data_IF_028476465819
#
_entry.id   IF_028476465819
#
_cell.length_a   1.000
_cell.length_b   1.000
_cell.length_c   1.000
_cell.angle_alpha   90.00
_cell.angle_beta   90.00
_cell.angle_gamma   90.00
#
_symmetry.space_group_name_H-M   'P 1'
#
loop_
_entity.id
_entity.type
_entity.pdbx_description
1 polymer ?
#
# COMPACT_ATOMS: atom_id res chain seq x y z
N UNK A 1 27.00 25.54 -49.60
CA UNK A 1 25.52 25.64 -50.29
C UNK A 1 24.86 24.74 -49.31
N UNK A 2 23.65 25.94 -48.62
CA UNK A 2 21.82 25.99 -48.06
C UNK A 2 22.08 25.17 -47.56
N UNK A 3 21.78 24.85 -46.27
CA UNK A 3 20.75 25.82 -44.97
C UNK A 3 19.99 24.72 -45.70
N UNK A 4 19.05 23.67 -44.61
CA UNK A 4 17.47 23.47 -44.07
C UNK A 4 17.27 23.29 -42.83
N UNK A 5 17.76 24.22 -42.01
CA UNK A 5 16.54 24.25 -40.10
C UNK A 5 15.30 24.38 -40.83
N UNK A 6 14.14 23.81 -40.53
CA UNK A 6 12.87 23.91 -40.67
C UNK A 6 11.84 24.21 -39.05
N UNK A 7 12.52 24.66 -38.59
CA UNK A 7 11.55 25.15 -36.89
C UNK A 7 10.05 24.92 -37.29
N UNK A 8 9.29 24.17 -36.98
CA UNK A 8 7.66 24.33 -36.74
C UNK A 8 7.73 24.24 -35.52
N UNK A 9 7.65 25.59 -34.95
CA UNK A 9 6.78 25.72 -33.44
C UNK A 9 5.52 25.44 -33.57
N UNK A 10 4.38 24.68 -33.25
CA UNK A 10 2.92 24.72 -32.94
C UNK A 10 2.45 24.11 -31.57
N UNK A 11 1.89 25.02 -31.06
CA UNK A 11 1.36 24.93 -29.63
C UNK A 11 -0.14 24.09 -30.38
N UNK A 12 -0.59 22.96 -29.32
CA UNK A 12 -2.05 22.23 -30.02
C UNK A 12 -1.87 21.46 -28.31
N UNK A 13 -2.53 21.51 -27.70
CA UNK A 13 -2.85 20.25 -26.98
C UNK A 13 -2.73 18.75 -27.44
N UNK A 14 -2.37 17.87 -26.65
CA UNK A 14 -2.16 16.49 -27.07
C UNK A 14 -3.91 16.11 -26.37
N UNK A 15 -5.00 16.38 -27.03
CA UNK A 15 -6.13 15.56 -26.44
C UNK A 15 -5.55 13.58 -27.51
N UNK A 16 -5.13 12.63 -26.05
CA UNK A 16 -5.75 11.59 -26.41
C UNK A 16 -6.73 11.15 -25.94
N UNK A 17 -7.94 11.08 -27.48
CA UNK A 17 -8.70 9.82 -27.29
C UNK A 17 -8.73 8.76 -27.89
N UNK A 18 -8.67 7.74 -27.14
CA UNK A 18 -9.05 6.37 -27.84
C UNK A 18 -8.33 5.71 -28.74
N UNK A 19 -8.45 4.64 -28.24
CA UNK A 19 -9.03 3.14 -28.44
C UNK A 19 -8.89 1.83 -28.26
N UNK A 20 -9.77 1.12 -27.04
CA UNK A 20 -10.69 -0.08 -27.18
C UNK A 20 -9.12 -1.21 -26.85
N UNK A 21 -9.67 -2.52 -25.89
CA UNK A 21 -8.94 -3.45 -25.32
C UNK A 21 -7.76 -3.63 -24.51
N UNK A 22 -7.41 -2.41 -23.34
CA UNK A 22 -7.64 -2.70 -21.84
C UNK A 22 -8.89 -2.89 -21.07
N UNK A 23 -9.59 -3.30 -20.92
CA UNK A 23 -10.41 -3.80 -19.56
C UNK A 23 -9.11 -3.18 -18.50
N UNK A 24 -8.90 -2.42 -18.37
CA UNK A 24 -8.23 -1.91 -17.05
C UNK A 24 -8.65 -2.68 -15.70
N UNK A 25 -8.63 -3.52 -15.34
CA UNK A 25 -9.77 -3.88 -14.26
C UNK A 25 -10.07 -2.71 -13.18
N UNK A 26 -11.02 -2.46 -13.14
CA UNK A 26 -11.11 -1.73 -12.54
C UNK A 26 -10.60 -1.72 -10.81
N UNK A 27 -9.90 -0.66 -10.38
CA UNK A 27 -9.16 -0.67 -9.24
C UNK A 27 -10.09 0.06 -7.87
N UNK A 28 -11.08 0.59 -8.27
CA UNK A 28 -12.13 0.59 -7.35
C UNK A 28 -11.77 1.72 -7.01
N UNK A 29 -11.26 2.75 -7.80
CA UNK A 29 -11.05 4.19 -7.66
C UNK A 29 -10.02 3.95 -6.45
N UNK A 30 -8.96 3.30 -6.09
CA UNK A 30 -7.90 3.45 -4.69
C UNK A 30 -7.31 4.87 -4.69
N UNK A 31 -7.25 5.39 -5.85
CA UNK A 31 -6.28 6.64 -5.91
C UNK A 31 -7.04 7.88 -5.25
N UNK A 32 -8.07 7.59 -5.66
CA UNK A 32 -9.31 8.91 -4.99
C UNK A 32 -9.36 8.88 -3.65
N UNK A 33 -9.51 7.28 -2.86
CA UNK A 33 -9.52 6.93 -1.84
C UNK A 33 -8.68 7.25 -0.29
N UNK A 34 -7.21 6.86 -1.57
CA UNK A 34 -6.19 7.29 -0.97
C UNK A 34 -6.08 8.80 -1.00
N UNK A 35 -6.17 9.69 -2.03
CA UNK A 35 -6.18 11.30 -2.03
C UNK A 35 -7.46 11.82 -0.51
N UNK A 36 -8.65 10.99 -0.42
CA UNK A 36 -9.29 11.31 0.87
C UNK A 36 -8.68 11.27 1.83
N UNK A 37 -8.00 10.01 2.40
CA UNK A 37 -7.65 9.80 3.52
C UNK A 37 -6.40 10.63 4.06
N UNK A 38 -5.21 11.18 2.71
CA UNK A 38 -4.34 12.34 2.81
C UNK A 38 -4.76 13.47 2.72
N UNK A 39 -5.59 13.81 2.67
CA UNK A 39 -6.19 15.57 2.07
C UNK A 39 -7.43 15.88 3.13
N UNK A 40 -7.85 14.66 3.99
CA UNK A 40 -9.21 14.76 4.26
C UNK A 40 -8.94 15.64 5.94
N UNK A 41 -10.08 17.28 6.15
CA UNK A 41 -10.03 17.60 7.02
C UNK A 41 -10.67 17.03 8.56
N UNK A 42 -11.91 16.19 8.22
CA UNK A 42 -12.59 15.85 8.89
C UNK A 42 -12.19 14.28 9.02
N UNK A 43 -12.37 14.10 10.34
CA UNK A 43 -11.84 12.48 10.80
C UNK A 43 -12.93 11.54 10.30
N UNK A 44 -14.11 11.65 10.57
CA UNK A 44 -15.15 10.69 9.49
C UNK A 44 -14.89 10.47 8.37
N UNK A 45 -14.87 11.93 6.98
CA UNK A 45 -14.08 11.41 6.27
C UNK A 45 -13.08 10.42 5.66
N UNK A 46 -12.49 10.70 6.68
CA UNK A 46 -10.60 9.71 6.00
C UNK A 46 -11.35 8.43 6.78
N UNK A 47 -12.26 8.07 7.92
CA UNK A 47 -12.31 6.98 8.20
C UNK A 47 -13.31 6.29 6.90
N UNK A 48 -14.39 7.18 6.52
CA UNK A 48 -15.10 6.61 5.84
C UNK A 48 -14.33 5.62 4.41
N UNK A 49 -13.48 6.98 4.14
CA UNK A 49 -12.65 6.97 2.71
C UNK A 49 -11.33 5.56 3.17
N UNK A 50 -11.01 4.95 4.08
CA UNK A 50 -10.18 4.06 4.70
C UNK A 50 -11.04 2.67 4.91
N UNK A 51 -11.88 3.02 5.26
CA UNK A 51 -12.95 1.56 5.32
C UNK A 51 -13.56 1.32 4.24
N UNK A 52 -13.64 1.87 3.10
CA UNK A 52 -14.21 2.08 1.47
C UNK A 52 -13.13 0.82 0.77
N UNK A 53 -12.05 1.91 1.25
CA UNK A 53 -10.48 1.58 0.01
C UNK A 53 -10.12 0.00 0.96
N UNK A 54 -10.42 -0.54 2.15
CA UNK A 54 -10.39 -1.49 2.89
C UNK A 54 -11.00 -2.63 2.06
N UNK A 55 -11.87 -2.34 2.30
CA UNK A 55 -13.39 -3.15 1.30
C UNK A 55 -13.06 -3.76 -0.28
N UNK A 56 -12.13 -2.90 -0.89
CA UNK A 56 -11.70 -2.66 -1.93
C UNK A 56 -10.68 -3.29 -2.80
N UNK A 57 -9.51 -3.21 -1.78
CA UNK A 57 -7.88 -4.19 -1.57
C UNK A 57 -8.38 -5.38 -1.37
N UNK A 58 -9.84 -5.83 -0.27
CA UNK A 58 -10.19 -7.06 -0.47
C UNK A 58 -10.52 -7.82 -1.59
N UNK A 59 -11.56 -7.14 -1.92
CA UNK A 59 -12.43 -7.60 -2.90
C UNK A 59 -11.97 -7.45 -4.51
N UNK A 60 -11.06 -6.52 -4.60
CA UNK A 60 -10.10 -6.62 -6.33
C UNK A 60 -8.34 -6.98 -6.21
N UNK A 61 -8.15 -7.48 -7.17
CA UNK A 61 -6.71 -7.58 -7.25
C UNK A 61 -6.36 -6.67 -7.77
N UNK A 62 -6.71 -6.21 -8.68
CA UNK A 62 -5.84 -4.80 -9.54
C UNK A 62 -6.18 -3.24 -8.35
N UNK A 63 -7.11 -3.21 -7.65
CA UNK A 63 -7.45 -2.75 -6.13
C UNK A 63 -5.89 -2.57 -5.66
N UNK A 64 -5.58 -4.17 -5.21
CA UNK A 64 -4.25 -4.63 -4.44
C UNK A 64 -3.18 -4.32 -4.73
N UNK A 65 -2.89 -4.48 -6.59
CA UNK A 65 -1.74 -4.28 -6.93
C UNK A 65 -1.86 -2.20 -6.92
N UNK A 66 -2.61 -1.98 -7.14
CA UNK A 66 -2.96 -0.40 -7.05
C UNK A 66 -2.55 0.51 -5.89
N UNK A 67 -3.28 -0.27 -4.76
CA UNK A 67 -2.72 0.05 -3.73
C UNK A 67 -0.93 -0.23 -3.16
N UNK A 68 -0.66 -1.09 -3.16
CA UNK A 68 0.82 -1.58 -3.24
C UNK A 68 1.81 -0.32 -3.83
N UNK A 69 1.33 0.12 -5.03
CA UNK A 69 2.23 1.18 -5.94
C UNK A 69 1.99 2.71 -5.04
N UNK A 70 0.98 2.90 -4.23
CA UNK A 70 0.97 4.14 -4.19
C UNK A 70 0.44 4.33 -2.55
N UNK A 71 -0.26 3.72 -2.01
CA UNK A 71 -1.20 3.52 -0.95
C UNK A 71 -0.42 2.91 0.48
N UNK A 72 0.67 2.76 0.12
CA UNK A 72 1.63 1.60 1.36
C UNK A 72 2.12 3.47 2.50
N UNK A 73 2.92 3.99 1.78
CA UNK A 73 3.21 5.43 2.55
C UNK A 73 2.56 6.04 3.35
N UNK A 74 1.23 5.98 2.50
CA UNK A 74 -0.23 6.93 2.70
C UNK A 74 -0.36 6.11 4.08
N UNK A 75 -0.91 4.75 4.24
CA UNK A 75 -1.49 4.38 5.56
C UNK A 75 -0.22 3.94 6.47
N UNK A 76 0.77 4.11 6.02
CA UNK A 76 2.23 4.03 7.08
C UNK A 76 1.74 5.19 7.97
N UNK A 77 1.37 6.25 7.07
CA UNK A 77 1.76 7.61 7.87
C UNK A 77 0.49 7.83 8.79
N UNK A 78 -1.14 7.23 8.45
CA UNK A 78 -1.62 7.26 9.14
C UNK A 78 -1.53 6.28 10.53
N UNK A 79 -1.14 5.29 10.52
CA UNK A 79 -0.42 4.47 11.56
C UNK A 79 0.65 5.17 12.25
N UNK A 80 1.32 6.00 12.06
CA UNK A 80 2.41 6.92 12.68
C UNK A 80 1.81 8.22 13.84
N UNK A 81 1.22 9.02 12.36
CA UNK A 81 0.67 10.23 13.12
C UNK A 81 -1.27 10.12 13.79
N UNK A 82 -1.21 8.58 13.39
CA UNK A 82 -3.10 9.12 14.13
C UNK A 82 -3.39 8.25 15.13
N UNK A 83 -2.27 7.54 16.09
CA UNK A 83 -2.19 6.86 16.96
C UNK A 83 -3.20 6.69 17.90
N UNK A 84 -3.54 8.19 18.39
CA UNK A 84 -5.03 7.61 19.80
C UNK A 84 -6.07 7.45 18.65
N UNK A 85 -6.37 7.34 17.63
CA UNK A 85 -7.36 6.97 16.90
C UNK A 85 -7.90 5.43 16.48
N UNK A 86 -8.16 4.76 17.42
CA UNK A 86 -7.69 3.34 17.42
C UNK A 86 -9.05 2.94 16.12
N UNK A 87 -10.12 3.48 15.86
CA UNK A 87 -10.77 2.92 14.71
C UNK A 87 -10.21 3.11 13.39
N UNK A 88 -9.33 3.97 13.21
CA UNK A 88 -8.32 4.95 12.16
C UNK A 88 -7.27 4.02 12.35
N UNK A 89 -6.34 3.60 13.17
CA UNK A 89 -5.62 2.60 13.08
C UNK A 89 -5.91 1.49 12.87
N UNK A 90 -7.33 0.79 13.56
CA UNK A 90 -7.36 -0.52 13.19
C UNK A 90 -8.04 -1.06 11.85
N UNK A 91 -8.64 0.37 10.98
CA UNK A 91 -8.97 0.11 9.66
C UNK A 91 -7.20 -0.08 9.01
N UNK A 92 -7.13 1.20 8.99
CA UNK A 92 -5.39 0.69 8.58
C UNK A 92 -4.49 -0.61 8.18
N UNK A 93 -4.63 -0.84 9.94
CA UNK A 93 -3.80 -2.56 10.06
C UNK A 93 -4.69 -3.18 9.05
N UNK A 94 -5.88 -3.63 9.15
CA UNK A 94 -6.82 -4.47 8.23
C UNK A 94 -6.65 -4.04 6.47
N UNK A 95 -6.50 -2.68 5.82
CA UNK A 95 -5.99 -2.41 4.85
C UNK A 95 -4.38 -3.05 4.64
N UNK A 96 -3.58 -2.75 5.36
CA UNK A 96 -2.58 -3.27 4.72
C UNK A 96 -2.85 -5.02 5.42
N UNK A 97 -3.26 -5.95 6.21
CA UNK A 97 -3.15 -7.05 6.23
C UNK A 97 -4.10 -7.72 4.64
N UNK A 98 -5.00 -6.72 4.07
CA UNK A 98 -5.39 -6.79 2.79
C UNK A 98 -4.83 -7.18 1.64
N UNK A 99 -3.97 -6.45 2.04
CA UNK A 99 -3.16 -5.78 0.60
C UNK A 99 -1.65 -6.96 0.52
N UNK A 100 -1.81 -7.46 1.75
CA UNK A 100 -0.26 -8.35 1.97
C UNK A 100 -0.55 -9.54 1.90
N UNK A 101 -2.01 -10.02 2.19
CA UNK A 101 -2.64 -11.24 1.94
C UNK A 101 -2.24 -11.87 0.50
N UNK A 102 -1.31 -13.20 0.41
CA UNK A 102 -0.75 -14.07 -0.84
C UNK A 102 -1.97 -14.93 -1.40
N UNK A 103 -2.74 -15.65 -0.46
CA UNK A 103 -3.94 -17.00 -0.32
C UNK A 103 -5.13 -16.11 -0.53
N UNK A 104 -5.60 -15.20 -1.43
CA UNK A 104 -6.66 -14.22 -1.77
C UNK A 104 -7.25 -15.11 -2.20
N UNK A 105 -8.98 -14.57 -2.45
CA UNK A 105 -9.88 -15.28 -3.61
C UNK A 105 -9.64 -15.56 -4.68
N UNK A 106 -8.76 -14.58 -5.28
CA UNK A 106 -8.10 -14.00 -6.84
C UNK A 106 -7.38 -15.32 -6.58
N UNK A 107 -8.00 -16.80 -7.96
CA UNK A 107 -7.30 -17.65 -8.33
C UNK A 107 -6.35 -17.11 -9.59
N UNK A 108 -5.26 -16.40 -9.28
CA UNK A 108 -4.00 -16.27 -10.58
C UNK A 108 -3.90 -17.41 -11.25
N UNK A 109 -3.16 -17.79 -12.38
CA UNK A 109 -2.60 -19.10 -12.71
C UNK A 109 -1.17 -18.49 -12.42
N UNK A 110 -0.02 -19.83 -12.16
CA UNK A 110 0.73 -20.23 -11.65
C UNK A 110 2.23 -19.17 -11.97
N UNK A 111 1.83 -18.40 -13.00
CA UNK A 111 2.60 -17.28 -13.52
C UNK A 111 2.34 -15.77 -13.40
N UNK A 112 1.26 -15.47 -12.89
CA UNK A 112 1.01 -14.09 -12.98
C UNK A 112 1.42 -13.50 -11.46
N UNK A 113 1.54 -12.37 -11.36
CA UNK A 113 2.72 -11.47 -10.26
C UNK A 113 1.53 -11.65 -8.98
N UNK A 114 1.87 -12.32 -7.62
CA UNK A 114 0.79 -12.23 -6.80
C UNK A 114 0.95 -11.10 -6.12
N UNK A 115 -0.31 -10.20 -6.00
CA UNK A 115 -0.02 -8.75 -5.27
C UNK A 115 0.50 -8.45 -4.01
N UNK A 116 0.08 -9.59 -2.77
CA UNK A 116 0.49 -9.68 -1.51
C UNK A 116 2.09 -9.89 -1.35
N UNK A 117 2.39 -10.96 -2.41
CA UNK A 117 3.72 -10.82 -2.18
C UNK A 117 4.71 -9.81 -2.37
N UNK A 118 3.87 -9.76 -4.18
CA UNK A 118 4.97 -7.61 -4.63
C UNK A 118 4.97 -6.46 -3.39
N UNK A 119 3.57 -6.82 -2.62
CA UNK A 119 2.72 -5.60 -1.81
C UNK A 119 4.41 -6.04 -0.25
N UNK A 120 4.37 -7.17 -0.08
CA UNK A 120 5.22 -7.02 0.78
C UNK A 120 7.06 -7.03 0.58
N UNK A 121 7.34 -7.00 -0.80
CA UNK A 121 8.42 -6.44 -1.05
C UNK A 121 8.55 -4.88 -1.15
N UNK A 122 7.73 -4.39 -1.67
CA UNK A 122 7.34 -2.84 -1.52
C UNK A 122 7.43 -2.30 0.10
N UNK A 123 6.76 -2.54 0.79
CA UNK A 123 6.50 -3.00 2.17
C UNK A 123 7.60 -2.78 2.79
N UNK A 124 8.30 -4.10 2.74
CA UNK A 124 10.15 -3.86 3.23
C UNK A 124 10.68 -3.07 2.75
N UNK A 125 10.75 -2.20 1.31
CA UNK A 125 11.52 -1.29 1.10
C UNK A 125 11.16 0.62 1.47
N UNK A 126 10.21 0.47 1.96
CA UNK A 126 9.68 1.66 2.52
C UNK A 126 10.47 2.16 4.17
N UNK A 127 11.13 3.31 4.21
CA UNK A 127 12.25 3.76 5.04
C UNK A 127 11.60 3.56 6.46
N UNK A 128 11.69 2.85 7.51
CA UNK A 128 10.95 3.07 9.08
C UNK A 128 9.95 2.20 8.61
N UNK A 129 9.52 1.69 8.23
CA UNK A 129 8.08 0.81 7.80
C UNK A 129 8.16 -0.29 8.82
N UNK A 130 9.18 -1.22 9.07
CA UNK A 130 9.42 -2.31 10.04
C UNK A 130 9.70 -1.52 11.34
N UNK A 131 10.58 -0.51 11.80
CA UNK A 131 10.27 -0.01 13.07
C UNK A 131 8.88 0.28 13.61
N UNK A 132 8.25 1.02 12.53
CA UNK A 132 7.08 1.35 12.71
C UNK A 132 6.21 0.02 13.08
N UNK A 133 5.81 -0.98 12.59
CA UNK A 133 5.20 -1.79 13.17
C UNK A 133 5.90 -2.49 14.08
N UNK A 134 7.21 -2.51 14.43
CA UNK A 134 7.47 -3.11 16.00
C UNK A 134 7.14 -2.38 16.71
N UNK A 135 7.39 -1.00 16.47
CA UNK A 135 6.81 0.46 17.53
C UNK A 135 5.16 0.14 17.84
N UNK A 136 4.89 -0.13 16.90
CA UNK A 136 2.95 -0.63 17.14
C UNK A 136 2.80 -2.21 18.35
N UNK A 137 3.85 -2.67 18.04
CA UNK A 137 3.31 -4.10 19.24
C UNK A 137 3.54 -3.56 20.80
N UNK A 138 3.91 -2.25 21.22
CA UNK A 138 4.00 -1.87 22.32
C UNK A 138 2.51 -1.25 22.38
N UNK A 139 1.77 -1.01 21.65
CA UNK A 139 0.33 -0.58 21.68
C UNK A 139 -0.48 -1.03 22.94
N UNK A 140 -1.37 -0.39 23.88
CA UNK A 140 -2.22 -0.78 24.76
C UNK A 140 -2.98 -2.06 24.37
N UNK A 141 -3.31 -1.64 22.99
CA UNK A 141 -4.61 -2.07 22.34
C UNK A 141 -4.23 -3.43 21.94
N UNK A 142 -5.10 -4.22 22.12
CA UNK A 142 -4.76 -6.12 21.82
C UNK A 142 -4.74 -6.29 20.21
N UNK A 143 -6.21 -5.37 19.79
CA UNK A 143 -6.14 -5.30 18.33
C UNK A 143 -5.19 -5.26 17.66
N UNK A 144 -4.17 -3.83 17.96
CA UNK A 144 -3.01 -3.38 17.05
C UNK A 144 -1.99 -4.24 17.35
N UNK A 145 -2.04 -4.83 18.22
CA UNK A 145 -0.78 -5.42 18.42
C UNK A 145 -0.89 -7.10 17.65
N UNK A 146 -2.33 -7.48 17.84
CA UNK A 146 -2.83 -8.74 17.10
C UNK A 146 -2.47 -8.72 15.72
N UNK A 147 -2.78 -7.42 14.70
CA UNK A 147 -2.66 -7.49 13.65
C UNK A 147 -1.67 -7.08 12.98
N UNK A 148 -0.44 -5.94 13.94
CA UNK A 148 0.65 -6.01 13.43
C UNK A 148 1.86 -7.52 13.73
N UNK A 149 1.68 -8.07 14.47
CA UNK A 149 2.30 -9.35 14.48
C UNK A 149 1.85 -10.01 12.99
N UNK A 150 0.75 -10.10 12.69
CA UNK A 150 0.12 -10.97 11.71
C UNK A 150 0.65 -10.28 10.53
N UNK A 151 0.85 -8.74 10.38
CA UNK A 151 1.86 -8.63 9.51
C UNK A 151 3.27 -8.37 9.06
N UNK A 152 3.51 -8.97 10.44
CA UNK A 152 5.12 -8.81 10.45
C UNK A 152 5.36 -9.81 10.23
N UNK A 153 4.67 -11.45 10.22
CA UNK A 153 4.49 -12.52 10.34
C UNK A 153 4.54 -13.07 8.69
N UNK A 154 3.57 -11.86 8.03
CA UNK A 154 3.16 -12.30 6.65
C UNK A 154 4.77 -11.27 5.58
N UNK A 155 5.25 -10.42 6.72
CA UNK A 155 6.50 -9.94 5.64
C UNK A 155 7.90 -10.80 5.72
N UNK A 156 7.71 -11.36 7.05
CA UNK A 156 8.50 -12.61 7.41
C UNK A 156 8.43 -13.47 6.26
N UNK A 157 7.50 -14.04 6.17
CA UNK A 157 7.15 -15.11 4.72
C UNK A 157 7.65 -14.92 3.20
N UNK A 158 7.32 -13.28 3.03
CA UNK A 158 7.52 -12.90 1.66
C UNK A 158 8.79 -11.90 1.55
N UNK A 159 9.12 -11.71 2.00
CA UNK A 159 10.28 -10.41 2.23
C UNK A 159 11.81 -11.68 1.43
N UNK A 160 12.58 -11.24 1.01
CA UNK A 160 13.83 -11.65 0.53
C UNK A 160 15.00 -11.47 1.73
N UNK A 161 15.62 -12.32 1.54
CA UNK A 161 16.49 -13.17 2.72
C UNK A 161 17.71 -12.04 2.93
N UNK A 162 17.11 -11.36 2.39
CA UNK A 162 18.33 -9.59 2.82
C UNK A 162 17.55 -8.99 3.86
N UNK A 163 16.21 -8.59 4.07
CA UNK A 163 15.66 -7.94 5.33
C UNK A 163 15.35 -8.88 6.65
N UNK A 164 15.37 -10.12 6.18
CA UNK A 164 15.47 -11.31 7.77
C UNK A 164 16.89 -10.74 8.30
N UNK A 165 18.03 -10.47 7.71
CA UNK A 165 19.16 -10.28 8.55
C UNK A 165 19.12 -8.43 9.19
N UNK A 166 18.19 -7.43 8.93
CA UNK A 166 17.62 -6.38 9.13
C UNK A 166 16.90 -6.62 10.55
N UNK A 167 16.02 -7.29 10.28
CA UNK A 167 14.77 -7.59 11.21
C UNK A 167 15.69 -8.70 13.00
N UNK A 168 16.73 -9.49 12.06
CA UNK A 168 17.36 -10.45 13.30
C UNK A 168 18.01 -9.02 14.07
N UNK A 169 19.16 -8.66 13.35
CA UNK A 169 19.80 -7.52 13.70
C UNK A 169 18.94 -6.66 15.07
N UNK A 170 17.72 -6.35 14.31
CA UNK A 170 16.93 -5.15 15.17
C UNK A 170 16.44 -5.36 16.58
N UNK A 171 15.31 -6.95 16.42
CA UNK A 171 15.52 -7.65 17.67
C UNK A 171 16.38 -8.01 18.45
N UNK A 172 17.82 -8.10 17.94
CA UNK A 172 18.90 -8.67 19.11
C UNK A 172 19.35 -7.29 19.53
N UNK A 173 19.21 -6.44 19.29
CA UNK A 173 19.39 -4.76 20.26
C UNK A 173 18.33 -4.54 21.35
N UNK A 174 17.03 -4.90 20.82
CA UNK A 174 16.34 -5.18 21.85
C UNK A 174 15.96 -6.09 23.15
N UNK A 175 16.53 -7.18 22.79
CA UNK A 175 16.84 -8.20 23.95
C UNK A 175 18.27 -8.15 24.64
N UNK A 176 18.66 -7.44 24.85
CA UNK A 176 19.92 -7.08 25.47
C UNK A 176 20.37 -6.09 26.12
#
# INVERSE_FOLDING_TARGET
MHRYLKTIQGVGGLVFGNNEDNAQEDDGGVERLLERIKTGVLAEDRHQALQELQDVVAESRSAQLAFGATGLPIVLKVLRDDRSDLDLVRAALETLVNALRSEGPFHGNDDQVQPGVLNCELLSREEGSVSLLLSLLNEEDFYVRYHTLGLLTMLSRNSSVRNLLSLRVYLRSYLT
#
